data_IF_262432725569
#
_entry.id   IF_262432725569
#
_cell.length_a   1.000
_cell.length_b   1.000
_cell.length_c   1.000
_cell.angle_alpha   90.00
_cell.angle_beta   90.00
_cell.angle_gamma   90.00
#
_symmetry.space_group_name_H-M   'P 1'
#
loop_
_entity.id
_entity.type
_entity.pdbx_description
1 polymer ?
#
# COMPACT_ATOMS: atom_id res chain seq x y z
N UNK A 1 -12.21 -8.72 -11.43
CA UNK A 1 -11.19 -7.02 -11.40
C UNK A 1 -11.78 -5.84 -11.25
N UNK A 2 -12.84 -5.49 -11.86
CA UNK A 2 -13.79 -4.42 -11.78
C UNK A 2 -14.11 -4.10 -10.53
N UNK A 3 -14.87 -5.34 -9.92
CA UNK A 3 -15.63 -4.01 -8.13
C UNK A 3 -14.57 -4.12 -7.22
N UNK A 4 -13.73 -4.58 -7.16
CA UNK A 4 -12.86 -4.27 -6.27
C UNK A 4 -12.01 -2.89 -6.37
N UNK A 5 -12.42 -2.76 -7.20
CA UNK A 5 -12.01 -0.87 -7.47
C UNK A 5 -12.79 0.00 -6.97
N UNK A 6 -14.01 -0.44 -7.08
CA UNK A 6 -14.74 0.52 -6.46
C UNK A 6 -14.69 0.72 -4.89
N UNK A 7 -14.23 -0.49 -4.15
CA UNK A 7 -13.78 -0.66 -2.86
C UNK A 7 -12.68 -0.02 -2.16
N UNK A 8 -11.71 0.07 -3.40
CA UNK A 8 -10.57 0.95 -2.95
C UNK A 8 -10.60 2.20 -2.92
N UNK A 9 -11.58 2.87 -4.17
CA UNK A 9 -12.12 4.21 -4.29
C UNK A 9 -12.20 4.63 -2.80
N UNK A 10 -12.80 4.12 -2.12
CA UNK A 10 -13.42 4.88 -0.54
C UNK A 10 -11.98 4.93 0.09
N UNK A 11 -11.89 6.55 0.67
CA UNK A 11 -10.40 6.87 0.90
C UNK A 11 -10.66 5.83 2.48
N UNK A 12 -11.81 5.76 3.09
CA UNK A 12 -11.89 4.43 4.70
C UNK A 12 -11.40 2.91 4.22
N UNK A 13 -11.57 2.70 3.70
CA UNK A 13 -10.86 1.45 2.35
C UNK A 13 -9.46 0.98 3.15
N UNK A 14 -9.05 0.37 3.80
CA UNK A 14 -7.82 -0.55 4.45
C UNK A 14 -7.49 -2.02 3.81
N UNK A 15 -6.66 -1.87 3.34
CA UNK A 15 -5.66 -3.76 2.96
C UNK A 15 -5.33 -4.19 3.77
N UNK A 16 -5.81 -5.54 4.53
CA UNK A 16 -4.93 -6.46 5.45
C UNK A 16 -4.40 -7.15 4.66
N UNK A 17 -3.32 -7.47 4.58
CA UNK A 17 -2.26 -9.18 4.06
C UNK A 17 -1.85 -9.66 5.36
N UNK A 18 -2.34 -10.88 5.31
CA UNK A 18 -1.29 -12.06 6.14
C UNK A 18 -0.44 -12.65 6.10
N UNK A 19 0.62 -12.15 6.28
CA UNK A 19 2.34 -12.74 6.10
C UNK A 19 2.82 -12.89 7.60
N UNK A 20 3.79 -13.61 7.16
CA UNK A 20 5.15 -14.33 8.03
C UNK A 20 5.96 -13.06 8.56
N UNK A 21 5.79 -13.23 9.19
CA UNK A 21 7.52 -11.72 9.96
C UNK A 21 8.74 -12.81 9.17
N UNK A 22 9.99 -12.28 9.92
CA UNK A 22 11.79 -12.46 9.72
C UNK A 22 11.45 -14.21 10.85
N UNK A 23 11.17 -13.76 11.87
CA UNK A 23 10.48 -14.57 13.14
C UNK A 23 9.85 -15.80 13.07
N UNK A 24 9.46 -16.38 11.67
CA UNK A 24 7.61 -17.41 11.60
C UNK A 24 7.09 -16.99 12.04
N UNK A 25 6.39 -15.38 12.87
CA UNK A 25 5.31 -15.30 13.51
C UNK A 25 4.13 -14.75 11.91
N UNK A 26 3.00 -15.83 12.16
CA UNK A 26 1.47 -14.84 11.99
C UNK A 26 1.63 -13.42 11.76
N UNK A 27 1.77 -12.04 11.00
CA UNK A 27 1.55 -10.94 11.63
C UNK A 27 0.97 -9.68 10.01
N UNK A 28 -0.22 -9.75 10.74
CA UNK A 28 -1.32 -8.85 9.85
C UNK A 28 -0.37 -7.55 9.41
N UNK A 29 -0.41 -7.40 8.06
CA UNK A 29 0.33 -5.86 7.79
C UNK A 29 -0.95 -5.21 6.75
N UNK A 30 -0.78 -4.38 7.89
CA UNK A 30 -2.02 -3.15 7.03
C UNK A 30 -1.86 -2.12 6.72
N UNK A 31 -1.91 -1.58 5.50
CA UNK A 31 -1.89 -0.62 4.81
C UNK A 31 -3.19 0.02 4.09
N UNK A 32 -2.83 1.64 3.62
CA UNK A 32 -3.81 2.34 2.66
C UNK A 32 -3.20 2.41 1.23
N UNK A 33 -3.78 2.69 0.43
CA UNK A 33 -3.29 3.15 -0.65
C UNK A 33 -3.26 4.92 -0.91
N UNK A 34 -1.97 5.69 -1.08
CA UNK A 34 -2.55 6.64 -1.39
C UNK A 34 -3.44 7.25 -2.18
N UNK A 35 -4.08 8.33 -2.30
CA UNK A 35 -5.10 9.56 -3.36
C UNK A 35 -4.47 8.97 -4.76
N UNK A 36 -2.90 9.39 -4.67
CA UNK A 36 -2.27 9.58 -6.06
C UNK A 36 -1.95 8.46 -7.08
N UNK A 37 -2.01 7.44 -6.28
CA UNK A 37 -2.03 6.16 -6.84
C UNK A 37 -3.26 5.53 -7.37
N UNK A 38 -4.14 6.02 -6.77
CA UNK A 38 -5.58 5.98 -7.01
C UNK A 38 -6.04 6.69 -8.52
N UNK A 39 -5.51 8.03 -8.50
CA UNK A 39 -5.31 9.03 -9.88
C UNK A 39 -4.63 7.96 -10.66
N UNK A 40 -3.62 7.94 -10.80
CA UNK A 40 -2.58 6.92 -11.43
C UNK A 40 -3.65 5.74 -12.37
N UNK A 41 -3.89 4.76 -11.53
CA UNK A 41 -4.25 3.41 -11.96
C UNK A 41 -5.30 4.70 -12.69
N UNK A 42 -6.06 5.11 -12.54
CA UNK A 42 -7.97 5.15 -13.33
C UNK A 42 -7.30 6.50 -14.23
N UNK A 43 -5.61 7.00 -14.15
CA UNK A 43 -5.44 7.42 -15.45
C UNK A 43 -4.34 6.29 -16.74
N UNK A 44 -4.53 5.01 -16.08
CA UNK A 44 -3.99 4.22 -16.39
C UNK A 44 -2.50 4.91 -17.15
N UNK A 45 -1.81 5.33 -16.28
CA UNK A 45 -0.44 5.97 -16.04
C UNK A 45 1.03 4.65 -15.83
N UNK A 46 0.04 3.99 -15.11
CA UNK A 46 0.91 2.83 -14.18
C UNK A 46 0.85 1.79 -14.83
N UNK A 47 1.70 0.64 -15.37
CA UNK A 47 1.56 -0.98 -15.97
C UNK A 47 2.78 -1.82 -15.02
N UNK A 48 1.83 -2.77 -14.66
CA UNK A 48 2.66 -4.21 -13.60
C UNK A 48 3.71 -4.07 -14.39
N UNK A 49 5.05 -4.53 -13.86
CA UNK A 49 6.11 -5.62 -14.05
C UNK A 49 6.45 -6.58 -13.55
N UNK A 50 7.39 -7.46 -13.94
CA UNK A 50 8.19 -8.68 -13.40
C UNK A 50 8.43 -8.31 -12.41
N UNK A 51 8.48 -7.56 -11.95
CA UNK A 51 9.38 -6.79 -10.78
C UNK A 51 8.07 -6.31 -9.51
N UNK A 52 7.78 -7.42 -8.42
CA UNK A 52 6.57 -6.69 -7.57
C UNK A 52 7.24 -5.32 -6.67
N UNK A 53 8.17 -5.31 -6.56
CA UNK A 53 8.93 -3.96 -6.03
C UNK A 53 8.21 -2.80 -7.09
N UNK A 54 8.19 -2.77 -7.99
CA UNK A 54 7.94 -1.65 -9.55
C UNK A 54 6.98 -1.65 -10.24
N UNK A 55 6.39 -0.53 -10.87
CA UNK A 55 5.44 -0.35 -11.37
C UNK A 55 6.27 0.64 -12.92
N UNK A 56 5.93 0.11 -13.89
CA UNK A 56 6.67 0.71 -15.22
C UNK A 56 5.29 2.13 -15.11
N UNK A 57 6.14 2.93 -15.97
CA UNK A 57 5.63 3.98 -16.47
C UNK A 57 6.47 4.86 -17.59
N UNK A 58 5.07 4.64 -19.07
CA UNK A 58 5.57 5.83 -19.83
C UNK A 58 5.45 7.31 -19.59
N UNK A 59 5.14 8.07 -18.79
CA UNK A 59 4.77 9.33 -18.92
C UNK A 59 5.89 9.87 -17.27
N UNK A 60 5.81 11.24 -17.60
CA UNK A 60 6.67 12.16 -16.97
C UNK A 60 6.01 12.15 -15.33
N UNK A 61 6.68 11.24 -14.60
CA UNK A 61 6.61 10.80 -12.97
C UNK A 61 7.63 11.35 -12.40
N UNK A 62 7.11 12.55 -11.44
CA UNK A 62 8.09 12.66 -10.10
C UNK A 62 7.94 12.24 -8.62
N UNK A 63 9.05 11.97 -8.48
CA UNK A 63 8.71 11.66 -7.04
C UNK A 63 9.60 11.90 -5.67
N UNK A 64 9.94 12.00 -4.77
CA UNK A 64 10.50 12.84 -3.74
C UNK A 64 10.95 11.85 -2.61
N UNK A 65 12.11 11.60 -2.81
CA UNK A 65 12.92 10.67 -2.40
C UNK A 65 13.80 11.66 -0.68
N UNK A 66 13.93 10.47 0.09
CA UNK A 66 14.54 11.21 1.58
C UNK A 66 16.29 10.65 1.08
N UNK A 67 17.35 11.82 0.99
CA UNK A 67 18.04 11.25 0.91
C UNK A 67 18.68 11.27 2.49
N UNK A 68 20.06 10.91 2.62
CA UNK A 68 21.06 10.33 3.46
C UNK A 68 20.83 12.12 4.79
N UNK A 69 20.84 13.01 4.22
CA UNK A 69 20.72 14.26 5.01
C UNK A 69 19.11 14.28 5.50
N UNK A 70 17.99 13.17 5.64
CA UNK A 70 17.19 13.57 5.74
C UNK A 70 15.82 14.91 4.59
N UNK A 71 16.90 14.89 3.82
CA UNK A 71 16.17 15.93 2.53
C UNK A 71 14.98 15.47 1.58
N UNK A 72 14.15 15.93 0.98
CA UNK A 72 12.89 15.90 -0.23
C UNK A 72 14.17 16.14 -1.24
N UNK A 73 14.37 15.43 -2.32
CA UNK A 73 15.02 15.09 -3.40
C UNK A 73 14.08 14.95 -4.50
N UNK A 74 13.75 15.82 -5.23
CA UNK A 74 13.20 15.33 -6.47
C UNK A 74 14.01 14.04 -7.65
N UNK A 75 12.92 13.27 -8.00
CA UNK A 75 13.54 11.93 -8.57
C UNK A 75 12.79 11.76 -9.57
N UNK A 76 13.11 11.81 -10.80
CA UNK A 76 12.69 11.31 -12.41
C UNK A 76 12.26 9.20 -11.75
N UNK A 77 10.70 9.46 -12.04
CA UNK A 77 10.64 7.71 -12.30
C UNK A 77 10.88 7.23 -13.62
N UNK A 78 10.99 7.44 -14.95
CA UNK A 78 11.46 6.85 -15.63
C UNK A 78 12.53 6.01 -16.03
N UNK A 79 12.21 4.87 -16.12
CA UNK A 79 11.02 4.05 -16.20
C UNK A 79 10.15 3.47 -15.13
N UNK A 80 10.78 3.32 -14.35
CA UNK A 80 10.05 2.44 -12.87
C UNK A 80 10.03 3.09 -11.90
N UNK A 81 8.98 2.99 -11.15
CA UNK A 81 8.62 3.90 -9.77
C UNK A 81 8.56 2.94 -8.73
N UNK A 82 9.00 2.99 -7.41
CA UNK A 82 9.12 1.95 -6.41
C UNK A 82 7.19 1.92 -5.87
N UNK A 83 6.55 0.60 -5.51
CA UNK A 83 5.52 1.00 -5.12
C UNK A 83 5.23 1.13 -3.51
N UNK A 84 6.32 1.71 -3.35
CA UNK A 84 6.25 1.82 -1.88
C UNK A 84 5.96 3.32 -1.15
N UNK A 85 6.15 3.73 -2.55
CA UNK A 85 5.68 5.53 -2.40
C UNK A 85 4.13 5.50 -2.81
N UNK A 86 3.42 4.67 -2.83
CA UNK A 86 1.74 4.38 -3.09
C UNK A 86 1.56 3.68 -1.84
N UNK A 87 1.82 3.26 -0.94
CA UNK A 87 1.38 2.70 0.03
C UNK A 87 1.68 3.20 1.41
N UNK A 88 1.29 3.43 2.77
CA UNK A 88 1.04 4.34 3.87
C UNK A 88 0.90 2.89 4.60
N UNK A 89 1.82 2.51 5.63
CA UNK A 89 1.63 1.57 6.53
C UNK A 89 0.64 2.38 8.08
N UNK A 90 -0.57 1.12 8.49
CA UNK A 90 -0.85 1.43 9.27
C UNK A 90 -0.87 0.70 10.83
N UNK A 91 -0.87 1.58 11.55
CA UNK A 91 -0.86 0.82 13.41
C UNK A 91 -1.81 -0.16 13.70
N UNK A 92 -1.67 -1.12 13.90
CA UNK A 92 -2.49 -1.95 14.01
C UNK A 92 -2.39 -2.01 15.60
N UNK A 93 -3.88 -2.47 16.14
CA UNK A 93 -4.28 -3.14 17.73
C UNK A 93 -5.05 -3.99 18.26
N UNK A 94 -4.96 -4.32 19.16
CA UNK A 94 -5.90 -5.44 19.78
C UNK A 94 -7.04 -4.50 20.58
N UNK A 95 -8.59 -4.59 20.58
CA UNK A 95 -8.97 -4.03 22.03
C UNK A 95 -10.10 -5.36 22.72
N UNK A 96 -9.81 -5.06 23.88
CA UNK A 96 -10.12 -6.45 24.90
C UNK A 96 -11.60 -6.72 24.67
N UNK A 97 -12.26 -5.48 24.65
CA UNK A 97 -13.75 -5.68 24.80
C UNK A 97 -14.39 -5.40 22.94
N UNK A 98 -14.12 -6.96 22.67
CA UNK A 98 -14.76 -6.89 20.96
C UNK A 98 -16.60 -6.87 21.09
N UNK A 99 -16.95 -6.43 20.04
CA UNK A 99 -18.64 -6.86 19.95
C UNK A 99 -19.14 -8.01 19.64
N UNK A 100 -18.33 -8.83 19.68
CA UNK A 100 -18.63 -10.59 19.43
C UNK A 100 -18.05 -11.04 20.58
N UNK A 101 -17.87 -11.39 21.42
CA UNK A 101 -17.15 -11.97 22.07
C UNK A 101 -17.27 -13.31 21.76
N UNK A 102 -16.19 -13.94 21.96
CA UNK A 102 -15.52 -15.60 21.78
C UNK A 102 -16.83 -16.25 22.08
N UNK A 103 -17.41 -17.21 21.46
CA UNK A 103 -18.08 -18.83 21.94
C UNK A 103 -17.19 -19.15 23.16
N UNK A 104 -18.39 -18.83 24.35
CA UNK A 104 -17.94 -19.77 25.52
C UNK A 104 -17.05 -21.15 24.48
N UNK A 105 -15.98 -21.34 25.19
CA UNK A 105 -15.90 -22.85 24.81
C UNK A 105 -16.25 -23.83 26.20
N UNK A 106 -17.40 -24.67 25.45
CA UNK A 106 -17.54 -25.75 26.22
C UNK A 106 -17.03 -26.64 26.83
#
# INVERSE_FOLDING_TARGET
>A
FYEVQSAVRNPDFVSVCISSDAEHNIVPEVFMLTRQFIGLMDARALQLTTDPAFFETGRDISYLIRNEYNRDVPMQAAPFVPVDYFVVDCGVGYRDDPLFPAPAVL
#
